data_IF_516698733844
#
_entry.id   IF_516698733844
#
_cell.length_a   1.000
_cell.length_b   1.000
_cell.length_c   1.000
_cell.angle_alpha   90.00
_cell.angle_beta   90.00
_cell.angle_gamma   90.00
#
_symmetry.space_group_name_H-M   'P 1'
#
loop_
_entity.id
_entity.type
_entity.pdbx_description
1 polymer ?
#
# COMPACT_ATOMS: atom_id res chain seq x y z
N UNK A 1 -40.17 -31.60 8.42
CA UNK A 1 -38.80 -30.60 7.97
C UNK A 1 -39.41 -29.52 8.34
N UNK A 2 -39.02 -28.81 9.59
CA UNK A 2 -40.00 -27.41 9.91
C UNK A 2 -39.33 -26.08 9.08
N UNK A 3 -39.99 -25.75 8.83
CA UNK A 3 -39.70 -24.14 7.61
C UNK A 3 -38.86 -23.55 7.83
N UNK A 4 -38.18 -23.13 9.44
CA UNK A 4 -37.13 -22.80 9.63
C UNK A 4 -35.93 -23.00 9.35
N UNK A 5 -35.49 -24.11 9.11
CA UNK A 5 -33.93 -24.60 8.81
C UNK A 5 -33.99 -24.12 7.33
N UNK A 6 -34.93 -23.69 6.43
CA UNK A 6 -35.09 -23.31 5.22
C UNK A 6 -34.84 -21.49 5.42
N UNK A 7 -35.25 -20.57 6.78
CA UNK A 7 -35.17 -19.57 6.90
C UNK A 7 -33.52 -19.60 6.91
N UNK A 8 -33.07 -20.03 7.94
CA UNK A 8 -31.64 -19.94 8.39
C UNK A 8 -30.99 -19.91 7.42
N UNK A 9 -30.61 -21.40 6.47
CA UNK A 9 -29.81 -21.61 5.26
C UNK A 9 -29.92 -19.89 4.27
N UNK A 10 -31.19 -19.43 4.15
CA UNK A 10 -31.38 -18.27 3.16
C UNK A 10 -30.90 -17.13 3.84
N UNK A 11 -30.73 -16.81 5.54
CA UNK A 11 -29.93 -15.84 5.90
C UNK A 11 -28.41 -16.28 5.75
N UNK A 12 -28.17 -17.50 6.11
CA UNK A 12 -26.42 -17.80 6.07
C UNK A 12 -26.31 -17.24 4.96
N UNK A 13 -26.69 -17.43 3.92
CA UNK A 13 -26.37 -17.33 2.13
C UNK A 13 -26.20 -16.18 1.66
N UNK A 14 -27.20 -15.28 2.34
CA UNK A 14 -26.78 -13.56 2.04
C UNK A 14 -25.69 -13.18 2.85
N UNK A 15 -25.87 -13.84 4.24
CA UNK A 15 -24.41 -13.16 4.51
C UNK A 15 -23.35 -13.24 4.31
N UNK A 16 -23.17 -14.89 3.69
CA UNK A 16 -22.17 -15.02 2.90
C UNK A 16 -22.10 -14.54 1.50
N UNK A 17 -23.22 -14.20 0.92
CA UNK A 17 -23.02 -13.22 -0.83
C UNK A 17 -22.60 -11.95 -0.28
N UNK A 18 -22.91 -11.49 0.76
CA UNK A 18 -23.01 -9.99 1.60
C UNK A 18 -20.80 -9.57 1.55
N UNK A 19 -20.76 -10.93 2.50
CA UNK A 19 -19.44 -11.65 2.59
C UNK A 19 -18.19 -11.13 1.38
N UNK A 20 -18.76 -11.86 0.15
CA UNK A 20 -18.18 -12.00 -0.66
C UNK A 20 -18.29 -11.04 -1.55
N UNK A 21 -19.19 -10.63 -1.83
CA UNK A 21 -19.49 -8.95 -2.61
C UNK A 21 -18.89 -7.96 -1.78
N UNK A 22 -18.56 -7.75 -0.47
CA UNK A 22 -17.39 -7.23 0.04
C UNK A 22 -16.10 -7.00 -0.34
N UNK A 23 -15.87 -8.21 0.16
CA UNK A 23 -14.16 -8.92 -0.30
C UNK A 23 -14.12 -8.50 -2.04
N UNK A 24 -14.97 -8.58 -2.87
CA UNK A 24 -14.93 -8.22 -4.05
C UNK A 24 -14.42 -7.05 -4.62
N UNK A 25 -15.13 -6.21 -3.99
CA UNK A 25 -15.30 -5.02 -4.40
C UNK A 25 -14.21 -4.29 -3.63
N UNK A 26 -13.59 -4.78 -2.66
CA UNK A 26 -12.29 -4.38 -1.89
C UNK A 26 -11.14 -4.54 -2.57
N UNK A 27 -10.66 -5.54 -3.50
CA UNK A 27 -9.83 -5.67 -4.14
C UNK A 27 -10.19 -5.68 -5.57
N UNK A 28 -11.07 -4.73 -6.28
CA UNK A 28 -11.14 -4.16 -7.55
C UNK A 28 -9.67 -3.49 -7.98
N UNK A 29 -9.23 -4.27 -9.12
CA UNK A 29 -7.76 -3.53 -9.78
C UNK A 29 -8.81 -2.00 -9.83
N UNK A 30 -7.93 -1.13 -9.99
CA UNK A 30 -7.89 0.69 -10.06
C UNK A 30 -6.91 0.98 -11.77
N UNK A 31 -7.57 1.05 -12.25
CA UNK A 31 -6.50 1.74 -13.38
C UNK A 31 -6.18 3.34 -13.18
N UNK A 32 -4.94 3.48 -12.98
CA UNK A 32 -4.88 4.88 -13.21
C UNK A 32 -3.76 5.00 -14.35
N UNK A 33 -3.43 6.10 -14.94
CA UNK A 33 -2.23 7.04 -15.09
C UNK A 33 -1.09 6.78 -14.48
N UNK A 34 0.09 6.79 -14.96
CA UNK A 34 1.72 7.46 -14.22
C UNK A 34 1.50 8.81 -14.30
N UNK A 35 1.48 9.45 -12.73
CA UNK A 35 1.70 10.87 -12.79
C UNK A 35 3.18 10.77 -12.24
N UNK A 36 3.84 11.92 -12.73
CA UNK A 36 5.22 12.35 -12.88
C UNK A 36 5.18 13.53 -11.95
N UNK A 37 5.61 13.23 -10.53
CA UNK A 37 6.25 14.32 -10.12
C UNK A 37 7.52 14.57 -9.95
N UNK A 38 7.90 16.07 -9.72
CA UNK A 38 9.34 16.35 -9.76
C UNK A 38 10.11 15.90 -11.58
N UNK A 39 10.02 15.74 -12.43
CA UNK A 39 10.39 15.26 -13.57
C UNK A 39 11.60 15.87 -13.58
N UNK A 40 12.30 16.74 -13.32
CA UNK A 40 13.65 17.14 -13.36
C UNK A 40 14.75 16.59 -11.70
N UNK A 41 13.79 15.61 -11.10
CA UNK A 41 14.77 15.55 -9.94
C UNK A 41 16.00 15.15 -9.74
N UNK A 42 17.17 15.29 -9.24
CA UNK A 42 18.10 14.10 -9.39
C UNK A 42 18.93 13.34 -8.65
N UNK A 43 17.92 13.32 -7.89
CA UNK A 43 18.55 12.48 -6.53
C UNK A 43 18.42 10.94 -7.08
N UNK A 44 17.63 10.34 -7.78
CA UNK A 44 17.11 8.92 -8.48
C UNK A 44 15.26 9.22 -9.07
N UNK A 45 15.24 8.01 -9.19
CA UNK A 45 14.09 7.81 -9.85
C UNK A 45 13.33 6.79 -8.33
N UNK A 46 11.88 7.02 -7.93
CA UNK A 46 11.18 5.86 -7.35
C UNK A 46 10.06 6.26 -8.22
N UNK A 47 9.81 4.51 -7.77
CA UNK A 47 8.23 4.09 -8.74
C UNK A 47 7.27 3.37 -7.45
N UNK A 48 6.04 4.36 -7.23
CA UNK A 48 5.72 4.47 -5.98
C UNK A 48 4.11 4.01 -6.69
N UNK A 49 3.75 2.31 -6.37
CA UNK A 49 2.95 1.98 -7.05
C UNK A 49 1.58 1.33 -5.31
N UNK A 50 0.50 2.05 -5.98
CA UNK A 50 -0.30 1.66 -4.79
C UNK A 50 -1.06 1.67 -4.89
N UNK A 51 -2.55 0.68 -4.14
CA UNK A 51 -3.73 0.85 -4.28
C UNK A 51 -4.24 1.45 -3.47
N UNK A 52 -5.39 2.23 -4.00
CA UNK A 52 -5.70 3.50 -3.28
C UNK A 52 -7.13 2.99 -2.36
N UNK A 53 -7.64 2.18 -2.31
CA UNK A 53 -8.50 1.40 -1.67
C UNK A 53 -9.83 2.08 -1.67
N UNK A 54 -10.88 2.00 -1.06
CA UNK A 54 -12.38 2.88 -0.56
C UNK A 54 -12.15 4.12 -0.14
N UNK A 55 -11.04 4.16 0.22
CA UNK A 55 -11.22 5.67 1.15
C UNK A 55 -10.20 6.95 0.70
N UNK A 56 -10.58 7.64 0.88
CA UNK A 56 -9.14 8.94 1.21
C UNK A 56 -7.94 8.55 1.50
N UNK A 57 -8.01 8.16 2.69
CA UNK A 57 -6.86 7.80 3.57
C UNK A 57 -5.75 7.50 2.64
N UNK A 58 -5.64 6.05 2.23
CA UNK A 58 -5.03 5.53 1.45
C UNK A 58 -4.20 6.55 0.84
N UNK A 59 -4.81 7.10 -0.34
CA UNK A 59 -4.27 8.32 -1.35
C UNK A 59 -3.93 9.33 -0.74
N UNK A 60 -3.67 10.01 0.54
CA UNK A 60 -3.40 10.95 1.09
C UNK A 60 -1.66 10.19 1.95
N UNK A 61 -2.06 9.28 2.25
CA UNK A 61 -0.61 8.70 2.65
C UNK A 61 0.42 8.34 1.69
N UNK A 62 0.05 8.12 0.54
CA UNK A 62 0.94 7.69 -0.75
C UNK A 62 1.69 9.09 -1.17
N UNK A 63 0.54 10.11 -1.83
CA UNK A 63 0.59 11.50 -2.19
C UNK A 63 1.77 12.16 -1.01
N UNK A 64 1.25 12.00 0.04
CA UNK A 64 2.54 12.80 1.44
C UNK A 64 3.94 12.22 1.26
N UNK A 65 3.76 10.55 0.97
CA UNK A 65 5.15 9.82 0.84
C UNK A 65 5.86 10.33 -0.26
N UNK A 66 5.10 10.53 -1.42
CA UNK A 66 5.36 11.10 -2.51
C UNK A 66 5.89 12.55 -2.41
N UNK A 67 5.77 13.21 -1.80
CA UNK A 67 5.67 14.35 -1.33
C UNK A 67 7.47 14.83 -0.94
N UNK A 68 7.34 13.66 0.38
CA UNK A 68 8.45 13.43 0.91
C UNK A 68 9.83 13.51 0.16
N UNK A 69 9.04 12.81 -0.86
CA UNK A 69 10.54 12.65 -2.08
C UNK A 69 10.65 13.35 -2.53
N UNK A 70 9.99 13.41 -3.25
CA UNK A 70 10.08 15.27 -4.19
C UNK A 70 10.48 16.11 -3.57
N UNK A 71 10.64 16.26 -2.25
CA UNK A 71 11.13 17.48 -1.40
C UNK A 71 12.84 17.26 -1.23
N UNK A 72 13.43 15.36 -1.09
CA UNK A 72 14.12 15.00 -1.37
C UNK A 72 15.09 15.17 -2.75
N UNK A 73 14.33 15.84 -3.42
CA UNK A 73 14.65 15.65 -4.74
C UNK A 73 14.67 14.71 -5.79
N UNK A 74 13.61 13.70 -5.55
CA UNK A 74 13.43 12.79 -6.29
C UNK A 74 12.51 12.77 -6.93
N UNK A 75 12.80 12.27 -8.74
CA UNK A 75 11.78 11.70 -9.33
C UNK A 75 10.76 10.92 -8.95
N UNK A 76 9.50 11.30 -8.89
CA UNK A 76 8.76 10.07 -8.41
C UNK A 76 7.61 9.91 -9.52
N UNK A 77 7.47 8.33 -9.93
CA UNK A 77 6.35 8.26 -10.85
C UNK A 77 5.33 7.53 -9.70
N UNK A 78 4.25 7.56 -9.47
CA UNK A 78 2.79 7.56 -8.99
C UNK A 78 2.16 7.00 -9.73
N UNK A 79 1.70 5.06 -9.34
CA UNK A 79 0.39 4.74 -10.25
C UNK A 79 0.06 3.78 -9.58
N UNK A 80 -0.74 2.91 -10.06
CA UNK A 80 -1.76 2.05 -9.72
C UNK A 80 -1.23 0.61 -9.94
N UNK A 81 -2.10 -0.17 -8.95
CA UNK A 81 -1.27 -1.69 -9.42
C UNK A 81 -2.49 -2.47 -10.44
N UNK A 82 -1.98 -2.32 -11.70
CA UNK A 82 -3.18 -2.69 -12.76
C UNK A 82 -2.46 -3.43 -13.69
N UNK A 83 -3.31 -4.89 -14.44
CA UNK A 83 -2.24 -5.41 -15.51
C UNK A 83 -1.93 -4.27 -16.70
N UNK A 84 -2.05 -3.33 -16.58
CA UNK A 84 -1.44 -2.06 -17.59
C UNK A 84 0.11 -1.77 -17.18
N UNK A 85 0.01 -1.50 -16.00
CA UNK A 85 1.42 -0.62 -15.20
C UNK A 85 2.46 -1.74 -15.30
N UNK A 86 3.53 -1.12 -16.02
CA UNK A 86 4.83 -1.93 -16.58
C UNK A 86 5.47 -2.48 -15.48
N UNK A 87 6.17 -3.67 -15.68
CA UNK A 87 7.43 -4.32 -15.39
C UNK A 87 8.80 -3.85 -14.92
N UNK A 88 8.73 -3.23 -16.13
CA UNK A 88 10.11 -2.76 -16.03
C UNK A 88 10.92 -2.08 -15.23
N UNK A 89 11.99 -2.32 -14.42
CA UNK A 89 12.74 -1.57 -13.19
C UNK A 89 13.52 -0.64 -13.95
N UNK A 90 13.96 -0.65 -15.15
CA UNK A 90 14.91 -0.40 -15.62
C UNK A 90 15.06 1.18 -15.47
N UNK A 91 16.06 2.28 -14.90
CA UNK A 91 15.67 3.32 -14.42
C UNK A 91 15.32 3.65 -13.32
N UNK A 92 14.54 2.66 -12.24
CA UNK A 92 13.87 3.01 -11.08
C UNK A 92 14.68 2.41 -9.94
N UNK A 93 15.57 3.76 -9.16
CA UNK A 93 16.36 2.83 -7.80
C UNK A 93 15.54 2.98 -6.86
N UNK A 94 14.49 3.15 -6.23
CA UNK A 94 13.47 2.86 -5.67
C UNK A 94 12.60 2.36 -5.97
N UNK A 95 11.85 1.47 -5.27
CA UNK A 95 10.33 1.02 -5.69
C UNK A 95 9.95 0.89 -4.35
N UNK A 96 8.59 1.66 -4.05
CA UNK A 96 7.24 1.94 -3.43
C UNK A 96 5.90 1.35 -3.37
N UNK A 97 5.92 -0.10 -2.88
CA UNK A 97 4.86 -0.64 -3.03
C UNK A 97 4.00 -0.93 -2.11
N UNK A 98 2.79 -0.76 -1.94
CA UNK A 98 1.77 -1.13 -0.84
C UNK A 98 0.04 -0.36 -1.32
N UNK A 99 -0.55 -0.32 -0.12
CA UNK A 99 -2.13 -0.59 -0.06
C UNK A 99 -2.55 -0.98 1.15
N UNK A 100 -4.26 -1.01 1.06
CA UNK A 100 -4.81 -1.06 2.10
C UNK A 100 -4.57 -3.13 2.79
N UNK A 101 -4.80 -3.24 3.55
CA UNK A 101 -4.59 -4.24 4.56
C UNK A 101 -6.21 -4.61 4.51
N UNK A 102 -6.90 -6.26 3.58
CA UNK A 102 -7.82 -6.42 3.68
C UNK A 102 -7.64 -7.43 4.04
N UNK A 103 -8.54 -8.44 5.59
CA UNK A 103 -8.41 -10.39 5.56
C UNK A 103 -7.15 -10.19 6.17
N UNK A 104 -6.37 -9.40 7.02
CA UNK A 104 -5.31 -9.49 7.37
C UNK A 104 -3.78 -9.82 6.75
N UNK A 105 -4.42 -9.07 5.25
CA UNK A 105 -3.43 -9.67 3.87
C UNK A 105 -3.30 -8.41 3.31
N UNK A 106 -1.84 -8.10 2.53
CA UNK A 106 -1.95 -6.67 1.56
C UNK A 106 -2.97 -7.26 0.82
N UNK A 107 -3.54 -6.43 0.18
CA UNK A 107 -4.36 -6.47 -0.77
C UNK A 107 -4.00 -6.87 -2.24
N UNK A 108 -4.99 -7.78 -3.01
CA UNK A 108 -4.80 -8.74 -4.35
C UNK A 108 -4.25 -8.18 -5.37
N UNK A 109 -4.43 -6.99 -5.72
CA UNK A 109 -3.49 -6.39 -6.84
C UNK A 109 -2.24 -6.18 -6.81
N UNK A 110 -1.81 -5.39 -5.42
CA UNK A 110 -0.53 -5.41 -4.85
C UNK A 110 0.72 -6.28 -5.00
N UNK A 111 -0.19 -7.70 -4.60
CA UNK A 111 0.20 -9.26 -4.36
C UNK A 111 0.66 -9.35 -6.07
N UNK A 112 -0.20 -9.05 -7.01
CA UNK A 112 -0.45 -9.72 -8.35
C UNK A 112 0.54 -8.97 -9.13
N UNK A 113 0.42 -7.38 -8.83
CA UNK A 113 1.65 -6.62 -8.92
C UNK A 113 3.04 -7.37 -8.60
N UNK A 114 3.38 -7.33 -7.56
CA UNK A 114 4.80 -7.69 -7.33
C UNK A 114 4.85 -9.69 -7.52
N UNK A 115 3.97 -10.02 -8.07
CA UNK A 115 4.51 -11.50 -8.62
C UNK A 115 4.75 -11.31 -10.08
N UNK A 116 3.72 -10.44 -10.93
CA UNK A 116 4.44 -9.83 -12.25
C UNK A 116 5.78 -9.32 -12.41
N UNK A 117 6.25 -8.34 -11.45
CA UNK A 117 7.41 -8.33 -11.65
C UNK A 117 8.79 -9.22 -11.42
N UNK A 118 8.27 -10.53 -10.78
CA UNK A 118 9.15 -11.15 -10.53
C UNK A 118 10.35 -11.33 -9.68
N UNK A 119 11.55 -11.15 -10.04
CA UNK A 119 13.12 -10.93 -9.48
C UNK A 119 13.26 -9.71 -9.41
N UNK A 120 13.46 -8.63 -8.28
CA UNK A 120 13.57 -7.41 -8.25
C UNK A 120 15.27 -6.67 -8.27
N UNK A 121 16.17 -8.11 -8.43
CA UNK A 121 17.61 -8.01 -8.78
C UNK A 121 18.04 -6.76 -7.76
N UNK A 122 17.84 -6.96 -6.45
CA UNK A 122 17.82 -6.56 -5.05
C UNK A 122 17.23 -4.82 -5.10
N UNK A 123 16.32 -4.34 -5.69
CA UNK A 123 16.26 -3.23 -6.10
C UNK A 123 15.67 -2.42 -4.85
N UNK A 124 16.14 -1.39 -3.97
CA UNK A 124 15.68 -0.74 -3.19
C UNK A 124 14.16 -0.56 -2.90
N UNK A 125 13.21 -1.33 -1.70
CA UNK A 125 12.15 -1.61 -1.91
C UNK A 125 11.84 -0.76 -0.41
N UNK A 126 10.65 0.03 -0.84
CA UNK A 126 9.92 0.28 0.76
C UNK A 126 8.38 0.33 0.02
N UNK A 127 8.20 -0.63 1.70
CA UNK A 127 6.37 -0.95 1.83
C UNK A 127 5.67 -0.20 2.83
N UNK A 128 5.14 0.22 2.51
CA UNK A 128 3.50 1.06 3.57
C UNK A 128 2.12 0.04 3.22
N UNK A 129 1.88 -0.38 4.08
CA UNK A 129 0.20 -1.28 4.44
C UNK A 129 -0.27 0.40 5.49
N UNK A 130 -1.62 0.42 4.64
CA UNK A 130 -2.54 1.42 5.54
C UNK A 130 -3.56 0.11 6.05
N UNK A 131 -4.23 0.66 7.06
CA UNK A 131 -5.00 -0.31 8.20
C UNK A 131 -6.23 0.53 8.83
N UNK A 132 -7.12 0.29 8.92
CA UNK A 132 -8.10 0.12 10.19
C UNK A 132 -7.22 0.55 11.54
N UNK A 133 -7.06 -0.52 11.65
CA UNK A 133 -6.42 -0.91 13.40
C UNK A 133 -5.57 -1.95 13.66
N UNK A 134 -5.14 -3.03 12.18
CA UNK A 134 -4.82 -4.09 12.64
C UNK A 134 -3.77 -4.05 11.25
N UNK A 135 -2.55 -3.90 11.15
CA UNK A 135 -1.57 -4.01 10.09
C UNK A 135 -0.54 -5.10 10.14
N UNK A 136 -0.08 -5.09 11.17
CA UNK A 136 1.11 -5.68 11.44
C UNK A 136 1.34 -7.01 10.76
N UNK A 137 0.38 -8.15 10.68
CA UNK A 137 0.13 -9.28 9.73
C UNK A 137 0.47 -9.06 8.34
N UNK A 138 -0.32 -8.09 7.46
CA UNK A 138 -0.32 -7.63 6.34
C UNK A 138 1.37 -6.77 5.97
N UNK A 139 1.98 -6.16 7.20
CA UNK A 139 3.23 -5.49 6.73
C UNK A 139 4.67 -6.70 6.56
N UNK A 140 4.42 -7.74 7.77
CA UNK A 140 5.20 -8.63 7.69
C UNK A 140 5.14 -10.01 6.30
N UNK A 141 3.90 -10.21 6.17
CA UNK A 141 3.81 -10.70 4.34
C UNK A 141 4.01 -9.82 3.24
N UNK A 142 4.21 -8.94 3.28
CA UNK A 142 4.12 -7.75 2.17
C UNK A 142 6.30 -7.55 2.04
N UNK A 143 6.67 -7.83 3.46
CA UNK A 143 8.08 -7.93 3.63
C UNK A 143 8.93 -9.18 3.12
N UNK A 144 7.80 -10.17 3.63
CA UNK A 144 8.34 -11.40 2.67
C UNK A 144 8.75 -11.36 1.65
N UNK A 145 7.21 -11.00 0.56
CA UNK A 145 7.01 -11.15 -0.59
C UNK A 145 8.28 -10.56 -1.44
N UNK A 146 8.63 -9.32 -0.51
CA UNK A 146 9.59 -8.53 -1.14
C UNK A 146 10.52 -9.29 -1.44
N UNK A 147 11.48 -9.87 -0.06
CA UNK A 147 12.37 -10.54 0.36
C UNK A 147 12.31 -11.65 -0.57
N UNK A 148 11.26 -12.39 -1.04
CA UNK A 148 11.30 -13.69 -2.02
C UNK A 148 11.67 -13.49 -3.26
N UNK A 149 10.89 -12.17 -3.68
CA UNK A 149 11.44 -11.69 -4.76
C UNK A 149 12.65 -10.64 -5.35
N UNK A 150 13.59 -11.20 -4.36
CA UNK A 150 15.29 -10.68 -4.28
C UNK A 150 14.78 -9.04 -4.08
N UNK A 151 14.37 -8.37 -3.51
CA UNK A 151 14.04 -7.12 -2.92
C UNK A 151 14.83 -7.16 -1.84
N UNK A 152 15.67 -5.64 -1.54
CA UNK A 152 16.06 -5.07 -0.55
C UNK A 152 15.09 -4.29 0.13
N UNK A 153 14.63 -5.01 1.37
CA UNK A 153 13.66 -3.88 2.21
C UNK A 153 14.63 -2.69 2.68
N UNK A 154 13.94 -1.73 2.48
CA UNK A 154 14.77 -0.55 3.18
C UNK A 154 13.92 0.25 4.17
N UNK A 155 12.30 0.04 4.27
CA UNK A 155 11.95 0.83 5.03
C UNK A 155 10.44 -0.27 5.10
N UNK A 156 9.96 -0.50 6.13
CA UNK A 156 8.31 -1.32 5.93
C UNK A 156 7.54 -0.08 6.96
N UNK A 157 6.40 0.49 6.54
CA UNK A 157 5.58 1.55 7.22
C UNK A 157 4.50 0.47 7.40
N UNK A 158 3.58 0.72 8.83
CA UNK A 158 2.42 0.49 8.72
C UNK A 158 1.69 1.60 9.50
N UNK A 159 0.33 2.09 8.60
CA UNK A 159 -0.01 3.34 9.05
C UNK A 159 -2.12 3.26 9.43
N UNK A 160 -2.38 3.73 10.00
CA UNK A 160 -4.00 3.39 10.88
C UNK A 160 -4.56 4.94 10.46
N UNK A 161 -6.06 4.05 9.91
CA UNK A 161 -6.67 5.00 9.93
C UNK A 161 -7.62 5.56 11.42
N UNK A 162 -8.02 4.57 12.00
CA UNK A 162 -8.31 4.61 13.39
C UNK A 162 -7.98 4.32 14.89
N UNK A 163 -6.58 3.27 14.51
CA UNK A 163 -5.66 3.28 15.81
C UNK A 163 -4.56 4.34 15.73
N UNK A 164 -4.50 4.68 16.50
CA UNK A 164 -3.42 6.04 17.26
C UNK A 164 -2.46 5.48 16.48
N UNK A 165 -1.76 6.38 15.60
CA UNK A 165 -0.17 6.18 14.77
C UNK A 165 0.68 6.38 15.96
N UNK A 166 0.58 7.28 16.89
CA UNK A 166 1.36 7.59 18.34
C UNK A 166 0.64 7.05 19.21
N UNK A 167 1.27 6.04 20.18
CA UNK A 167 0.93 4.94 21.30
C UNK A 167 0.98 6.15 22.38
N UNK A 168 2.10 6.94 22.26
CA UNK A 168 2.37 7.63 23.38
C UNK A 168 1.72 8.93 23.20
N UNK A 169 1.73 9.77 22.44
CA UNK A 169 0.61 10.65 22.21
C UNK A 169 -0.39 10.55 21.29
N UNK A 170 -1.26 9.61 22.03
CA UNK A 170 -2.60 9.13 21.03
C UNK A 170 -3.72 10.53 20.61
N UNK A 171 -3.60 10.53 19.18
CA UNK A 171 -4.81 11.49 18.73
C UNK A 171 -5.80 10.59 17.77
N UNK A 172 -7.00 10.80 17.77
CA UNK A 172 -7.90 10.12 17.00
C UNK A 172 -8.68 10.92 15.81
N UNK A 173 -9.53 10.03 15.22
CA UNK A 173 -10.25 11.18 14.03
C UNK A 173 -9.37 11.11 12.88
N UNK A 174 -9.62 13.01 12.84
CA UNK A 174 -8.64 13.18 11.18
C UNK A 174 -7.44 13.93 11.69
N UNK A 175 -7.16 14.22 12.51
CA UNK A 175 -5.70 14.24 13.51
C UNK A 175 -5.12 12.68 13.50
N UNK A 176 -5.17 12.08 13.99
CA UNK A 176 -4.83 10.81 13.68
C UNK A 176 -4.16 10.49 12.22
N UNK A 177 -5.36 10.89 11.22
CA UNK A 177 -4.38 10.61 9.84
C UNK A 177 -3.86 11.32 9.22
N UNK A 178 -4.15 13.00 9.67
CA UNK A 178 -3.27 13.61 9.08
C UNK A 178 -1.86 13.16 9.99
N UNK A 179 -1.64 12.90 11.22
CA UNK A 179 0.16 12.00 11.42
C UNK A 179 0.27 10.75 10.83
N UNK A 180 -0.89 10.37 10.10
CA UNK A 180 -0.41 9.20 9.35
C UNK A 180 0.39 9.69 8.14
N UNK A 181 -0.46 10.91 7.46
CA UNK A 181 0.23 11.27 6.40
C UNK A 181 1.73 11.79 6.75
N UNK A 182 1.91 12.81 7.78
CA UNK A 182 3.45 13.33 8.30
C UNK A 182 4.25 12.33 8.43
N UNK A 183 3.67 11.26 9.25
CA UNK A 183 4.90 10.48 9.16
C UNK A 183 5.37 9.40 8.18
N UNK A 184 4.52 9.33 7.34
CA UNK A 184 4.96 8.87 5.65
C UNK A 184 5.79 9.82 5.18
N UNK A 185 5.24 10.80 4.93
CA UNK A 185 6.34 12.45 4.56
C UNK A 185 7.48 12.11 4.80
N UNK A 186 7.55 12.33 6.06
CA UNK A 186 8.91 12.44 7.16
C UNK A 186 9.73 11.01 6.78
N UNK A 187 8.97 10.06 6.80
CA UNK A 187 9.72 8.50 6.33
C UNK A 187 10.32 8.35 5.01
N UNK A 188 9.49 8.88 4.11
CA UNK A 188 10.11 9.42 2.89
C UNK A 188 11.99 10.63 2.83
N UNK A 189 11.05 11.21 3.41
CA UNK A 189 12.89 12.26 3.23
C UNK A 189 14.38 11.93 4.24
N UNK A 190 13.38 10.43 5.01
CA UNK A 190 15.07 9.76 5.34
C UNK A 190 15.63 8.64 4.48
N UNK A 191 14.85 8.62 3.32
CA UNK A 191 15.31 7.64 2.44
C UNK A 191 17.14 8.03 1.91
N UNK A 192 17.62 7.36 2.45
CA UNK A 192 19.14 7.71 1.92
C UNK A 192 19.68 6.08 1.01
N UNK A 193 19.80 6.12 -0.38
CA UNK A 193 20.18 5.02 -0.61
C UNK A 193 21.86 5.06 -0.80
N UNK A 194 22.23 5.44 -0.46
CA UNK A 194 23.97 5.64 -0.54
C UNK A 194 24.22 4.76 0.68
N UNK A 195 23.42 4.98 1.78
CA UNK A 195 23.70 3.74 3.40
C UNK A 195 23.22 2.78 2.99
N UNK A 196 23.03 2.10 1.63
CA UNK A 196 22.71 0.73 1.77
C UNK A 196 23.87 0.08 0.80
#
# INVERSE_FOLDING_TARGET
MSGWWIGLIVVLAAIAGWGVWLMVGRNRVVFGEVEILNPDGGAGTALVVYHPGKSDFQRRVFAGFAEGLVAGGWRVELTTPSPLTPTGLDGVDLLVLGGPTYGFKPNRPIQAYLNRLGDLGAKPTVTIITALGMGQRSTRIMEQLVRRANGTLVKALVLYKARPNDEDNPVGGSQNQDLAVEIATRAAKTIDLAAL
#
